data_IF_069874825172
#
_entry.id   IF_069874825172
#
_cell.length_a   1.000
_cell.length_b   1.000
_cell.length_c   1.000
_cell.angle_alpha   90.00
_cell.angle_beta   90.00
_cell.angle_gamma   90.00
#
_symmetry.space_group_name_H-M   'P 1'
#
loop_
_entity.id
_entity.type
_entity.pdbx_description
1 polymer ?
#
# COMPACT_ATOMS: atom_id res chain seq x y z
N UNK A 1 -10.76 -3.08 21.61
CA UNK A 1 -10.72 -2.93 23.72
C UNK A 1 -10.12 -0.93 23.48
N UNK A 2 -10.92 -0.48 24.41
CA UNK A 2 -10.75 1.19 24.43
C UNK A 2 -9.35 1.55 25.77
N UNK A 3 -10.30 0.50 27.11
CA UNK A 3 -8.87 0.83 27.74
C UNK A 3 -8.17 0.24 27.72
N UNK A 4 -6.51 0.50 28.17
CA UNK A 4 -5.24 0.32 27.33
C UNK A 4 -4.75 0.95 25.81
N UNK A 5 -6.15 1.47 25.18
CA UNK A 5 -5.55 1.86 24.01
C UNK A 5 -5.12 3.11 23.68
N UNK A 6 -4.93 3.08 22.59
CA UNK A 6 -3.43 4.19 22.15
C UNK A 6 -3.81 5.89 22.10
N UNK A 7 -5.65 5.50 22.15
CA UNK A 7 -6.19 7.10 22.02
C UNK A 7 -6.24 7.16 23.86
N UNK A 8 -6.65 6.53 24.07
CA UNK A 8 -7.08 6.21 25.85
C UNK A 8 -5.37 7.08 26.64
N UNK A 9 -4.21 6.09 26.33
CA UNK A 9 -2.99 6.51 26.98
C UNK A 9 -2.58 7.96 26.46
N UNK A 10 -3.30 8.55 25.11
CA UNK A 10 -2.40 9.27 24.89
C UNK A 10 -3.45 10.71 25.59
N UNK A 11 -4.47 10.70 26.58
CA UNK A 11 -5.64 10.92 27.39
C UNK A 11 -6.58 11.63 26.35
N UNK A 12 -6.82 11.65 25.22
CA UNK A 12 -7.92 11.38 24.26
C UNK A 12 -9.41 11.01 24.91
N UNK A 13 -10.41 11.77 24.88
CA UNK A 13 -11.78 11.62 25.76
C UNK A 13 -12.69 11.20 24.60
N UNK A 14 -13.92 10.29 24.91
CA UNK A 14 -14.90 10.72 23.98
C UNK A 14 -15.47 11.46 22.69
N UNK A 15 -15.44 12.79 24.09
CA UNK A 15 -15.88 13.90 23.08
C UNK A 15 -14.82 14.74 22.54
N UNK A 16 -13.38 14.58 22.44
CA UNK A 16 -12.25 14.80 21.45
C UNK A 16 -12.71 14.00 20.10
N UNK A 17 -14.04 13.16 19.63
CA UNK A 17 -13.82 12.93 18.58
C UNK A 17 -15.29 13.25 18.22
N UNK A 18 -16.59 13.13 18.96
CA UNK A 18 -17.50 13.30 19.28
C UNK A 18 -18.08 14.18 19.67
N UNK A 19 -18.76 14.45 19.26
CA UNK A 19 -20.17 15.70 19.89
C UNK A 19 -21.46 15.47 19.94
N UNK A 20 -22.46 15.45 21.33
CA UNK A 20 -23.50 15.53 21.53
C UNK A 20 -24.36 16.43 20.91
N UNK A 21 -23.76 17.83 20.68
CA UNK A 21 -24.74 19.10 20.61
C UNK A 21 -23.64 19.37 18.98
N UNK A 22 -24.41 19.27 17.73
CA UNK A 22 -24.16 19.37 16.60
C UNK A 22 -23.33 19.02 15.79
N UNK A 23 -23.20 17.68 16.21
CA UNK A 23 -21.95 16.65 15.58
C UNK A 23 -23.12 16.32 14.22
N UNK A 24 -22.35 15.66 13.60
CA UNK A 24 -22.66 15.30 12.20
C UNK A 24 -23.61 13.73 12.89
N UNK A 25 -24.36 13.20 11.47
CA UNK A 25 -24.95 12.44 11.55
C UNK A 25 -24.03 10.81 12.20
N UNK A 26 -22.89 10.92 12.04
CA UNK A 26 -22.31 9.34 13.31
C UNK A 26 -21.65 10.39 14.61
N UNK A 27 -22.42 11.25 14.94
CA UNK A 27 -22.42 12.33 15.89
C UNK A 27 -20.69 12.72 16.36
N UNK A 28 -20.23 13.29 14.93
CA UNK A 28 -18.92 13.45 15.10
C UNK A 28 -18.45 15.15 15.28
N UNK A 29 -17.49 15.13 15.96
CA UNK A 29 -17.04 16.68 16.32
C UNK A 29 -16.64 17.37 14.78
N UNK A 30 -16.61 16.65 13.64
CA UNK A 30 -16.18 17.91 12.50
C UNK A 30 -17.32 16.65 11.42
N UNK A 31 -17.55 17.33 10.58
CA UNK A 31 -18.31 17.46 8.98
C UNK A 31 -18.06 16.03 8.65
N UNK A 32 -16.58 15.55 8.53
CA UNK A 32 -16.25 14.34 8.02
C UNK A 32 -14.98 13.51 9.17
N UNK A 33 -14.79 11.97 8.64
CA UNK A 33 -14.38 11.34 9.95
C UNK A 33 -12.81 11.73 9.49
N UNK A 34 -12.07 12.13 7.77
CA UNK A 34 -11.24 12.63 7.86
C UNK A 34 -10.79 14.11 8.21
N UNK A 35 -11.39 14.87 9.05
CA UNK A 35 -11.38 16.11 9.27
C UNK A 35 -11.16 15.69 10.85
N UNK A 36 -11.68 15.15 11.14
CA UNK A 36 -11.17 14.59 12.98
C UNK A 36 -10.38 14.15 12.51
N UNK A 37 -9.88 13.18 12.19
CA UNK A 37 -8.89 12.19 12.60
C UNK A 37 -7.41 13.11 11.94
N UNK A 38 -7.46 14.33 11.10
CA UNK A 38 -6.43 14.59 10.58
C UNK A 38 -5.82 16.03 10.76
N UNK A 39 -6.62 16.43 12.43
CA UNK A 39 -6.13 17.43 13.73
C UNK A 39 -5.29 17.04 14.29
N UNK A 40 -4.45 15.58 14.13
CA UNK A 40 -3.58 15.05 14.73
C UNK A 40 -2.92 14.33 13.65
N UNK A 41 -3.60 13.50 13.11
CA UNK A 41 -2.85 12.90 12.01
C UNK A 41 -2.29 13.45 10.90
N UNK A 42 -1.44 14.42 11.03
CA UNK A 42 -0.96 15.18 9.69
C UNK A 42 -0.22 14.36 7.99
N UNK A 43 1.01 14.05 9.06
CA UNK A 43 1.33 12.84 8.29
C UNK A 43 0.19 12.03 7.28
N UNK A 44 -0.49 11.60 8.07
CA UNK A 44 -1.17 10.86 7.06
C UNK A 44 -2.26 11.44 5.90
N UNK A 45 -2.55 12.55 6.46
CA UNK A 45 -3.69 14.00 5.78
C UNK A 45 -2.44 14.29 4.76
N UNK A 46 -0.91 14.42 4.84
CA UNK A 46 -0.33 14.49 3.75
C UNK A 46 -0.22 12.92 3.01
N UNK A 47 0.35 12.06 3.43
CA UNK A 47 0.18 11.37 2.24
C UNK A 47 -0.94 10.68 1.23
N UNK A 48 -2.13 11.10 1.83
CA UNK A 48 -3.76 10.99 0.88
C UNK A 48 -3.43 11.99 0.34
N UNK A 49 -2.88 13.16 0.04
CA UNK A 49 -2.33 14.08 -1.20
C UNK A 49 -1.32 14.20 -2.24
N UNK A 50 -0.93 12.90 -1.93
CA UNK A 50 -0.27 12.33 -3.00
C UNK A 50 -1.15 11.89 -4.41
N UNK A 51 -0.42 11.19 -5.51
CA UNK A 51 -0.38 10.98 -6.38
C UNK A 51 -1.19 9.59 -6.57
N UNK A 52 -0.86 8.47 -6.20
CA UNK A 52 -1.62 7.52 -5.96
C UNK A 52 -1.96 7.46 -4.00
N UNK A 53 -3.58 6.94 -3.57
CA UNK A 53 -3.73 7.27 -2.30
C UNK A 53 -4.47 5.98 -2.37
N UNK A 54 -5.15 5.80 -1.14
CA UNK A 54 -6.74 5.18 -1.34
C UNK A 54 -7.75 6.16 -1.06
N UNK A 55 -9.02 6.07 -1.95
CA UNK A 55 -9.96 7.44 -2.11
C UNK A 55 -10.84 8.04 -1.04
N UNK A 56 -9.72 8.18 0.05
CA UNK A 56 -10.03 8.51 1.78
C UNK A 56 -10.72 10.25 1.39
N UNK A 57 -10.17 10.81 0.96
CA UNK A 57 -10.11 12.63 0.47
C UNK A 57 -11.33 12.81 0.08
N UNK A 58 -11.69 11.55 -1.04
CA UNK A 58 -12.94 11.65 -2.56
C UNK A 58 -14.03 11.08 -1.58
N UNK A 59 -14.03 10.71 -0.17
CA UNK A 59 -14.75 10.37 0.65
C UNK A 59 -15.48 8.74 0.28
N UNK A 60 -15.00 7.77 -0.64
CA UNK A 60 -15.40 6.42 -1.02
C UNK A 60 -15.05 6.18 0.06
N UNK A 61 -14.58 6.07 0.78
CA UNK A 61 -13.87 5.18 1.98
C UNK A 61 -13.39 6.03 3.50
N UNK A 62 -13.33 5.57 4.00
CA UNK A 62 -13.04 6.48 5.76
C UNK A 62 -11.93 5.46 6.10
N UNK A 63 -11.45 6.09 7.41
CA UNK A 63 -10.07 5.42 8.65
C UNK A 63 -10.66 4.20 8.91
N UNK A 64 -11.85 4.40 9.22
CA UNK A 64 -12.57 3.28 10.27
C UNK A 64 -12.49 2.21 9.43
N UNK A 65 -12.49 2.08 8.05
CA UNK A 65 -12.72 1.08 7.16
C UNK A 65 -11.76 -0.13 7.51
N UNK A 66 -10.76 1.16 7.46
CA UNK A 66 -9.43 -0.04 8.16
C UNK A 66 -9.03 0.17 9.50
N UNK A 67 -9.08 1.28 10.36
CA UNK A 67 -8.90 0.96 11.50
C UNK A 67 -10.15 1.17 12.63
N UNK A 68 -9.95 0.51 13.77
CA UNK A 68 -10.65 0.67 15.25
C UNK A 68 -10.66 2.18 15.93
N UNK A 69 -10.66 3.38 16.11
CA UNK A 69 -10.28 4.12 16.73
C UNK A 69 -10.45 4.24 18.73
N UNK A 70 -11.67 3.04 18.67
CA UNK A 70 -11.77 2.84 19.95
C UNK A 70 -10.65 1.88 20.40
N UNK A 71 -9.82 1.30 19.35
CA UNK A 71 -8.71 0.62 19.93
C UNK A 71 -8.72 -0.90 19.61
N UNK A 72 -7.73 -1.90 19.16
CA UNK A 72 -7.73 -3.03 18.84
C UNK A 72 -6.51 -4.05 19.38
N UNK A 73 -6.31 -5.21 19.09
CA UNK A 73 -5.45 -5.52 19.88
C UNK A 73 -4.15 -5.88 18.97
N UNK A 74 -4.01 -5.20 17.43
CA UNK A 74 -3.52 -5.52 16.22
C UNK A 74 -2.46 -4.38 16.20
N UNK A 75 -1.61 -4.47 15.63
CA UNK A 75 -1.09 -3.38 15.55
C UNK A 75 -1.67 -1.69 14.92
N UNK A 76 -1.64 -0.59 14.75
CA UNK A 76 -1.78 0.66 14.24
C UNK A 76 -3.03 0.53 14.66
N UNK A 77 -3.82 -0.35 15.23
CA UNK A 77 -5.54 -0.48 15.54
C UNK A 77 -6.40 -0.82 14.08
N UNK A 78 -5.84 -1.70 13.76
CA UNK A 78 -6.75 -2.22 12.34
C UNK A 78 -7.35 -3.23 13.09
N UNK A 79 -8.66 -2.85 12.39
CA UNK A 79 -9.90 -3.43 12.24
C UNK A 79 -10.20 -4.85 12.04
N UNK A 80 -8.83 -5.51 12.17
CA UNK A 80 -8.81 -7.18 11.35
C UNK A 80 -8.23 -7.74 12.26
N UNK A 81 -7.65 -9.17 12.02
CA UNK A 81 -6.83 -10.21 12.82
C UNK A 81 -5.46 -9.82 12.37
N UNK A 82 -5.02 -9.19 11.12
CA UNK A 82 -4.03 -8.98 10.76
C UNK A 82 -3.83 -7.86 9.03
N UNK A 83 -2.72 -7.47 8.72
CA UNK A 83 -2.27 -6.68 7.67
C UNK A 83 -3.07 -7.40 6.26
N UNK A 84 -3.40 -8.44 5.96
CA UNK A 84 -3.73 -8.92 4.97
C UNK A 84 -5.12 -9.42 4.99
N UNK A 85 -5.84 -9.61 5.84
CA UNK A 85 -7.06 -9.81 6.53
C UNK A 85 -8.27 -8.47 6.23
N UNK A 86 -6.99 -7.41 6.44
CA UNK A 86 -7.75 -6.56 6.13
C UNK A 86 -7.62 -5.63 4.87
N UNK A 87 -6.94 -6.16 3.59
CA UNK A 87 -6.67 -5.70 2.58
C UNK A 87 -7.66 -6.82 2.30
N UNK A 88 -8.17 -7.88 1.94
CA UNK A 88 -8.77 -8.93 1.76
C UNK A 88 -10.09 -8.78 1.67
N UNK A 89 -10.60 -7.70 2.37
CA UNK A 89 -11.96 -7.28 2.51
C UNK A 89 -12.44 -6.69 1.55
N UNK A 90 -11.98 -5.99 0.96
CA UNK A 90 -11.92 -5.04 -0.32
C UNK A 90 -11.19 -5.91 -1.53
N UNK A 91 -10.39 -6.14 -1.41
CA UNK A 91 -9.22 -6.99 -2.22
C UNK A 91 -9.43 -8.61 -2.48
N UNK A 92 -10.07 -9.09 -2.18
CA UNK A 92 -10.83 -10.48 -2.01
C UNK A 92 -9.89 -11.38 -3.05
N UNK A 93 -9.84 -11.08 -4.59
CA UNK A 93 -8.90 -11.46 -5.85
C UNK A 93 -7.34 -11.92 -5.61
N UNK A 94 -7.05 -11.24 -4.57
CA UNK A 94 -5.33 -11.09 -3.86
C UNK A 94 -5.55 -12.28 -2.32
N UNK A 95 -6.60 -12.92 -2.55
CA UNK A 95 -6.58 -13.48 -1.19
C UNK A 95 -6.72 -14.94 -1.96
N UNK A 96 -5.01 -15.49 -1.42
CA UNK A 96 -4.86 -17.34 -1.90
C UNK A 96 -5.92 -18.53 -1.15
N UNK A 97 -4.98 -19.57 -1.19
CA UNK A 97 -3.98 -20.43 -1.64
C UNK A 97 -3.72 -19.71 -3.32
N UNK A 98 -2.49 -19.41 -3.76
CA UNK A 98 -2.40 -19.50 -5.06
C UNK A 98 -1.63 -20.67 -5.41
N UNK A 99 -1.85 -21.50 -6.60
CA UNK A 99 -0.56 -22.77 -7.30
C UNK A 99 0.70 -22.26 -6.95
N UNK A 100 1.03 -21.47 -7.33
CA UNK A 100 2.15 -20.27 -7.52
C UNK A 100 1.91 -19.06 -6.91
N UNK A 101 2.87 -18.84 -5.37
CA UNK A 101 2.17 -17.79 -4.53
C UNK A 101 3.70 -17.04 -4.02
N UNK A 102 3.27 -15.45 -5.02
CA UNK A 102 4.80 -14.70 -4.40
C UNK A 102 4.87 -14.38 -2.99
N UNK A 103 6.13 -15.00 -2.36
CA UNK A 103 5.93 -15.11 -0.71
C UNK A 103 5.91 -13.13 0.09
N UNK A 104 6.24 -12.30 -0.48
CA UNK A 104 5.82 -11.04 -0.26
C UNK A 104 4.41 -10.51 0.11
N UNK A 105 3.91 -11.41 -0.75
CA UNK A 105 2.73 -11.00 -0.89
C UNK A 105 1.64 -12.17 0.12
N UNK A 106 1.92 -12.96 0.32
CA UNK A 106 1.20 -13.93 1.25
C UNK A 106 1.69 -13.49 2.74
N UNK A 107 3.11 -13.18 2.83
CA UNK A 107 3.12 -12.70 4.19
C UNK A 107 2.66 -10.97 4.82
N UNK A 108 3.20 -10.02 3.94
CA UNK A 108 2.50 -8.69 4.02
C UNK A 108 2.46 -7.87 2.80
N UNK A 109 1.18 -7.49 2.69
CA UNK A 109 0.96 -6.63 1.30
C UNK A 109 1.24 -5.28 1.68
N UNK A 110 1.97 -4.74 2.72
CA UNK A 110 2.77 -3.72 3.10
C UNK A 110 4.46 -3.62 2.53
N UNK A 111 4.69 -4.83 2.67
CA UNK A 111 6.36 -5.03 1.92
C UNK A 111 6.22 -4.30 0.27
N UNK A 112 5.06 -3.87 -0.42
CA UNK A 112 5.34 -3.46 -1.26
C UNK A 112 4.29 -1.74 -1.42
N UNK A 113 3.13 -2.41 -0.37
CA UNK A 113 2.36 -0.89 -0.33
C UNK A 113 2.25 0.08 0.78
N UNK A 114 1.95 1.21 0.38
CA UNK A 114 1.49 2.27 1.52
C UNK A 114 0.80 2.53 1.58
N UNK A 115 -0.34 2.10 2.37
CA UNK A 115 -1.87 1.80 2.49
C UNK A 115 -2.53 3.27 2.29
N UNK A 116 -2.02 4.31 2.80
CA UNK A 116 -2.21 6.07 2.46
C UNK A 116 -2.18 6.79 1.56
N UNK A 117 -0.71 6.08 1.08
CA UNK A 117 -0.74 6.65 -0.40
C UNK A 117 1.38 6.85 -0.62
N UNK A 118 1.30 7.24 -1.80
CA UNK A 118 2.71 7.03 -2.34
C UNK A 118 2.92 8.12 -3.53
N UNK A 119 3.71 8.65 -3.79
CA UNK A 119 4.29 9.56 -4.98
C UNK A 119 4.10 7.81 -6.29
N UNK A 120 4.67 6.99 -6.18
CA UNK A 120 4.29 6.03 -7.12
C UNK A 120 3.35 5.42 -7.19
N UNK A 121 2.95 4.70 -8.28
CA UNK A 121 1.28 4.64 -9.10
C UNK A 121 1.20 3.14 -8.24
N UNK A 122 0.28 2.83 -7.75
CA UNK A 122 -0.49 1.43 -7.58
C UNK A 122 0.24 1.35 -6.04
N UNK A 123 0.21 2.81 -4.93
CA UNK A 123 0.45 3.05 -3.14
C UNK A 123 2.33 2.59 -3.33
N UNK A 124 2.96 1.94 -4.20
CA UNK A 124 4.09 1.19 -4.58
C UNK A 124 4.94 1.88 -3.35
N UNK A 125 5.70 1.47 -1.84
CA UNK A 125 7.06 1.59 -1.68
C UNK A 125 8.30 2.16 -2.27
N UNK A 126 8.18 1.76 -3.75
CA UNK A 126 9.02 2.02 -4.60
C UNK A 126 9.27 2.04 -5.74
N UNK A 127 9.35 2.85 -6.70
CA UNK A 127 9.08 2.57 -8.38
C UNK A 127 9.63 1.07 -8.60
N UNK A 128 8.76 0.88 -9.78
CA UNK A 128 9.68 -0.16 -10.71
C UNK A 128 10.04 0.40 -11.55
N UNK A 129 11.95 -0.61 -12.10
CA UNK A 129 11.67 -1.70 -11.55
C UNK A 129 12.68 -1.77 -10.23
N UNK A 130 13.21 -0.89 -9.87
CA UNK A 130 13.85 -0.99 -8.19
C UNK A 130 13.02 -1.84 -7.25
N UNK A 131 11.48 -1.82 -6.95
CA UNK A 131 10.95 -2.50 -6.13
C UNK A 131 11.32 -4.07 -6.17
N UNK A 132 11.46 -4.54 -7.53
CA UNK A 132 11.37 -5.52 -7.64
C UNK A 132 13.21 -6.21 -7.10
N UNK A 133 14.09 -5.17 -7.82
CA UNK A 133 15.23 -5.53 -7.59
C UNK A 133 16.09 -5.52 -5.85
N UNK A 134 14.83 -4.93 -5.47
CA UNK A 134 15.19 -5.56 -3.62
C UNK A 134 15.54 -6.46 -3.42
N UNK A 135 14.59 -7.74 -4.00
CA UNK A 135 14.54 -8.83 -3.35
C UNK A 135 15.39 -9.52 -4.94
N UNK A 136 15.15 -9.27 -5.92
CA UNK A 136 15.29 -10.19 -6.85
C UNK A 136 16.94 -9.41 -7.68
N UNK A 137 18.16 -9.69 -6.65
CA UNK A 137 19.29 -9.64 -7.03
C UNK A 137 20.10 -10.46 -7.97
N UNK A 138 19.41 -11.40 -8.36
CA UNK A 138 19.95 -12.43 -9.30
C UNK A 138 20.58 -12.10 -10.37
N UNK A 139 21.97 -12.68 -10.98
CA UNK A 139 22.96 -12.59 -12.50
C UNK A 139 22.17 -12.53 -13.60
N UNK A 140 21.01 -12.86 -13.19
CA UNK A 140 20.30 -12.47 -15.05
C UNK A 140 19.70 -11.23 -15.06
N UNK A 141 18.44 -11.40 -15.87
CA UNK A 141 18.47 -9.56 -16.17
C UNK A 141 17.54 -8.66 -15.22
N UNK A 142 17.36 -9.42 -14.52
CA UNK A 142 17.11 -8.79 -12.83
C UNK A 142 17.93 -8.39 -12.10
N UNK A 143 19.12 -8.88 -12.10
CA UNK A 143 20.42 -7.77 -11.60
C UNK A 143 21.38 -7.12 -12.66
N UNK A 144 21.04 -7.12 -13.96
CA UNK A 144 21.50 -6.22 -14.92
C UNK A 144 21.27 -4.56 -14.64
N UNK A 145 22.46 -3.41 -14.30
CA UNK A 145 21.79 -2.54 -14.38
C UNK A 145 21.71 -2.25 -16.00
N UNK A 146 20.49 -2.14 -16.77
CA UNK A 146 19.87 -1.86 -17.93
C UNK A 146 20.95 -0.88 -18.53
N UNK A 147 21.62 -0.54 -18.12
CA UNK A 147 22.48 1.06 -18.68
C UNK A 147 23.77 0.29 -18.94
N UNK A 148 24.00 -0.70 -19.02
CA UNK A 148 25.15 -1.64 -19.96
C UNK A 148 24.81 -2.07 -21.31
N UNK A 149 24.63 -1.15 -22.07
CA UNK A 149 25.04 -1.11 -23.35
C UNK A 149 26.27 -0.39 -23.71
N UNK A 150 27.60 -0.57 -24.20
CA UNK A 150 28.86 -0.39 -24.32
C UNK A 150 28.66 1.37 -24.70
N UNK A 151 29.42 2.14 -23.86
CA UNK A 151 29.39 3.37 -24.35
C UNK A 151 30.17 3.57 -25.58
N UNK A 152 29.26 3.35 -26.59
CA UNK A 152 29.55 3.94 -27.62
C UNK A 152 29.16 5.46 -27.46
N UNK A 153 30.46 6.07 -27.51
CA UNK A 153 30.72 7.91 -27.20
C UNK A 153 29.47 8.55 -28.23
N UNK A 154 28.72 8.96 -28.05
CA UNK A 154 27.96 9.71 -28.48
C UNK A 154 26.58 9.53 -28.39
N UNK A 155 25.71 8.03 -28.21
CA UNK A 155 24.81 7.90 -27.95
C UNK A 155 23.82 8.45 -26.67
N UNK A 156 22.65 9.09 -26.29
CA UNK A 156 21.75 9.25 -25.36
C UNK A 156 21.54 8.19 -24.34
N UNK A 157 21.58 8.84 -23.44
CA UNK A 157 20.99 7.25 -22.19
C UNK A 157 19.67 7.16 -22.62
N UNK A 158 18.74 7.26 -23.28
CA UNK A 158 17.55 7.10 -23.54
C UNK A 158 17.36 6.27 -24.51
N UNK A 159 18.46 6.20 -25.61
CA UNK A 159 18.60 5.05 -26.67
C UNK A 159 19.45 3.93 -26.44
N UNK A 160 20.23 3.68 -25.29
CA UNK A 160 20.70 2.92 -24.81
C UNK A 160 20.31 1.53 -23.29
N UNK A 161 19.36 2.24 -22.85
CA UNK A 161 18.09 1.54 -22.06
C UNK A 161 17.19 0.88 -22.56
N UNK A 162 17.52 -0.15 -22.07
CA UNK A 162 16.76 -1.45 -23.02
C UNK A 162 15.22 -1.09 -22.49
N UNK A 163 14.47 -2.15 -23.02
CA UNK A 163 12.72 -2.06 -22.44
C UNK A 163 12.51 -2.25 -21.22
N UNK A 164 13.36 -3.04 -20.18
CA UNK A 164 13.39 -3.31 -18.84
C UNK A 164 13.95 -2.17 -18.09
N UNK A 165 14.36 -1.00 -18.48
CA UNK A 165 14.65 -0.03 -17.50
C UNK A 165 13.61 0.80 -17.29
N UNK A 166 12.23 0.72 -17.91
CA UNK A 166 11.48 1.64 -17.95
C UNK A 166 10.29 1.20 -17.57
N UNK A 167 9.72 1.98 -16.65
CA UNK A 167 7.99 1.78 -15.80
C UNK A 167 7.70 0.34 -15.75
N UNK A 168 6.91 -0.17 -15.86
CA UNK A 168 6.23 -1.71 -16.31
C UNK A 168 6.94 -2.64 -16.79
N UNK A 169 8.12 -2.16 -16.91
CA UNK A 169 9.26 -3.60 -17.42
C UNK A 169 9.23 -4.70 -17.08
N UNK A 170 9.53 -4.97 -15.67
CA UNK A 170 9.17 -6.52 -15.37
C UNK A 170 7.66 -6.98 -15.28
N UNK A 171 6.83 -5.92 -15.28
CA UNK A 171 5.47 -6.39 -15.01
C UNK A 171 4.90 -6.39 -16.80
N UNK A 172 5.49 -6.17 -17.30
CA UNK A 172 5.01 -6.82 -18.91
C UNK A 172 5.24 -8.02 -19.18
N UNK A 173 6.12 -9.08 -18.66
CA UNK A 173 6.08 -10.16 -18.66
C UNK A 173 6.16 -11.17 -17.29
N UNK A 174 5.98 -10.44 -15.99
CA UNK A 174 5.29 -11.04 -14.95
C UNK A 174 4.27 -10.05 -14.41
N UNK A 175 3.70 -10.53 -14.92
CA UNK A 175 1.98 -10.04 -14.79
C UNK A 175 1.34 -10.22 -13.42
N UNK A 176 1.29 -11.18 -13.34
CA UNK A 176 0.75 -12.33 -12.11
C UNK A 176 1.61 -11.58 -10.55
N UNK A 177 2.12 -10.63 -10.84
CA UNK A 177 2.95 -10.43 -8.92
C UNK A 177 2.29 -10.80 -7.76
N UNK A 178 1.00 -10.75 -7.87
CA UNK A 178 0.24 -11.64 -6.45
C UNK A 178 0.13 -13.32 -6.24
N UNK A 179 0.62 -13.76 -7.30
CA UNK A 179 0.13 -14.99 -7.30
C UNK A 179 -0.33 -15.51 -8.83
N UNK A 180 -0.30 -17.03 -9.01
CA UNK A 180 -0.56 -17.80 -10.27
C UNK A 180 -1.36 -18.79 -10.33
N UNK A 181 -2.50 -19.39 -10.70
CA UNK A 181 -2.55 -20.37 -10.70
C UNK A 181 -2.40 -21.60 -11.74
N UNK A 182 -2.04 -21.03 -12.59
CA UNK A 182 -1.62 -21.83 -14.17
C UNK A 182 -0.10 -22.57 -13.62
N UNK A 183 -0.12 -24.19 -14.27
CA UNK A 183 0.36 -24.66 -14.27
C UNK A 183 2.22 -24.38 -14.34
N UNK A 184 2.26 -23.77 -15.18
CA UNK A 184 3.29 -22.73 -15.80
C UNK A 184 3.48 -21.84 -15.05
N UNK A 185 3.10 -21.31 -14.20
CA UNK A 185 2.85 -19.73 -13.11
C UNK A 185 4.28 -19.72 -12.65
N UNK A 186 5.23 -20.57 -11.99
CA UNK A 186 6.09 -20.78 -11.34
C UNK A 186 7.14 -18.90 -11.27
N UNK A 187 7.26 -18.73 -12.75
CA UNK A 187 7.76 -17.29 -12.78
C UNK A 187 6.66 -15.85 -12.66
N UNK A 188 5.75 -16.54 -12.52
CA UNK A 188 4.57 -15.22 -12.43
C UNK A 188 3.84 -14.67 -13.50
N UNK A 189 4.54 -15.25 -15.09
CA UNK A 189 4.47 -14.43 -15.81
C UNK A 189 2.83 -14.74 -17.01
N UNK A 190 2.33 -15.83 -16.12
CA UNK A 190 0.79 -15.94 -16.75
C UNK A 190 0.33 -17.22 -15.64
#
# INVERSE_FOLDING_TARGET
MWHGGTHERKNLVCSSCHSVHGGNYKNLAKPTQMEVCSQCHKQIRAQLQKTSHHPIREGKINCSDCHNPHGTVTEKLLAANSINDKCFECHAEKRGPFLWEHSPVTENCTTCHTPHGSPHDKLLVAKRPFLCQRCHSNSRHPGTLYAQSTSQAGQSVYSTLGTRAFYRACSNCHSQIHGSNHPSGKSLAR
#
